data_IF_423371052965
#
_entry.id   IF_423371052965
#
_cell.length_a   1.000
_cell.length_b   1.000
_cell.length_c   1.000
_cell.angle_alpha   90.00
_cell.angle_beta   90.00
_cell.angle_gamma   90.00
#
_symmetry.space_group_name_H-M   'P 1'
#
loop_
_entity.id
_entity.type
_entity.pdbx_description
1 polymer ?
#
# COMPACT_ATOMS: atom_id res chain seq x y z
N UNK A 1 -53.17 5.14 -52.50
CA UNK A 1 -51.92 5.98 -52.31
C UNK A 1 -52.17 6.31 -50.90
N UNK A 2 -51.58 6.16 -49.91
CA UNK A 2 -51.04 7.07 -48.03
C UNK A 2 -50.51 6.01 -47.54
N UNK A 3 -49.55 5.70 -48.38
CA UNK A 3 -48.02 5.44 -47.44
C UNK A 3 -47.17 6.66 -46.68
N UNK A 4 -46.29 6.42 -45.92
CA UNK A 4 -45.31 7.34 -45.46
C UNK A 4 -45.95 8.79 -44.69
N UNK A 5 -46.60 8.45 -43.23
CA UNK A 5 -46.28 9.28 -42.05
C UNK A 5 -45.86 8.61 -40.40
N UNK A 6 -45.42 7.53 -40.12
CA UNK A 6 -45.05 7.03 -39.23
C UNK A 6 -43.66 6.32 -38.78
N UNK A 7 -42.82 6.27 -39.79
CA UNK A 7 -41.33 6.33 -39.69
C UNK A 7 -40.26 7.27 -38.89
N UNK A 8 -40.76 8.35 -38.88
CA UNK A 8 -39.25 9.40 -38.68
C UNK A 8 -39.93 10.35 -37.05
N UNK A 9 -40.55 9.14 -36.12
CA UNK A 9 -40.66 9.62 -34.41
C UNK A 9 -39.58 8.78 -33.79
N UNK A 10 -39.17 7.89 -34.16
CA UNK A 10 -38.23 6.42 -33.49
C UNK A 10 -36.73 6.81 -33.44
N UNK A 11 -36.32 7.71 -34.67
CA UNK A 11 -34.90 7.72 -35.09
C UNK A 11 -34.21 8.16 -34.68
N UNK A 12 -35.04 9.50 -33.45
CA UNK A 12 -34.15 10.25 -33.36
C UNK A 12 -33.54 9.68 -31.92
N UNK A 13 -34.56 9.45 -31.11
CA UNK A 13 -34.04 8.93 -29.63
C UNK A 13 -33.34 8.27 -29.19
N UNK A 14 -32.97 7.07 -30.14
CA UNK A 14 -31.34 6.24 -30.47
C UNK A 14 -30.31 7.18 -30.26
N UNK A 15 -29.65 8.06 -30.52
CA UNK A 15 -29.11 8.35 -30.43
C UNK A 15 -28.01 9.66 -29.29
N UNK A 16 -28.74 9.36 -28.35
CA UNK A 16 -28.25 10.36 -26.94
C UNK A 16 -28.16 9.30 -25.75
N UNK A 17 -27.99 8.07 -25.67
CA UNK A 17 -27.47 6.97 -25.12
C UNK A 17 -26.03 6.22 -24.98
N UNK A 18 -25.53 7.08 -25.64
CA UNK A 18 -23.73 6.25 -25.99
C UNK A 18 -22.78 8.33 -25.41
N UNK A 19 -22.79 8.88 -24.49
CA UNK A 19 -21.97 8.00 -23.51
C UNK A 19 -21.56 8.10 -22.29
N UNK A 20 -22.73 7.64 -21.59
CA UNK A 20 -22.78 7.03 -19.85
C UNK A 20 -22.14 6.11 -19.69
N UNK A 21 -22.23 5.01 -20.33
CA UNK A 21 -21.31 4.09 -20.66
C UNK A 21 -20.10 4.02 -20.31
N UNK A 22 -19.55 4.70 -21.28
CA UNK A 22 -18.27 5.52 -21.22
C UNK A 22 -17.49 5.75 -19.50
N UNK A 23 -18.17 7.31 -19.53
CA UNK A 23 -18.28 8.38 -17.99
C UNK A 23 -18.39 6.85 -16.75
N UNK A 24 -19.11 5.59 -17.07
CA UNK A 24 -18.88 4.78 -16.14
C UNK A 24 -17.72 3.98 -15.87
N UNK A 25 -17.55 3.60 -17.31
CA UNK A 25 -16.29 3.05 -17.59
C UNK A 25 -14.53 3.31 -17.29
N UNK A 26 -14.60 4.84 -16.96
CA UNK A 26 -13.71 5.56 -16.90
C UNK A 26 -13.48 6.03 -15.03
N UNK A 27 -14.53 5.50 -15.07
CA UNK A 27 -14.45 6.10 -13.50
C UNK A 27 -13.61 4.87 -12.40
N UNK A 28 -14.44 3.43 -13.49
CA UNK A 28 -13.58 2.47 -12.72
C UNK A 28 -12.10 2.22 -13.16
N UNK A 29 -11.01 2.90 -14.32
CA UNK A 29 -10.35 2.94 -14.49
C UNK A 29 -9.14 3.58 -13.58
N UNK A 30 -9.58 5.00 -13.47
CA UNK A 30 -9.32 5.92 -12.52
C UNK A 30 -8.91 5.34 -11.22
N UNK A 31 -10.10 4.89 -10.54
CA UNK A 31 -10.11 3.88 -9.41
C UNK A 31 -9.04 3.21 -9.02
N UNK A 32 -8.81 2.13 -9.65
CA UNK A 32 -7.71 0.84 -9.76
C UNK A 32 -5.84 1.76 -9.73
N UNK A 33 -5.72 2.40 -9.15
CA UNK A 33 -4.70 2.64 -8.88
C UNK A 33 -3.38 1.73 -8.82
N UNK A 34 -2.13 2.17 -8.59
CA UNK A 34 -1.30 0.46 -8.51
C UNK A 34 -0.79 -0.09 -7.47
N UNK A 35 -2.50 -1.08 -7.55
CA UNK A 35 -2.56 -2.13 -6.26
C UNK A 35 -2.57 -3.24 -7.22
N UNK A 36 -2.28 -4.56 -6.11
CA UNK A 36 -2.13 -6.03 -6.94
C UNK A 36 -3.79 -6.17 -7.13
N UNK A 37 -3.53 -6.69 -8.14
CA UNK A 37 -5.28 -7.68 -8.44
C UNK A 37 -5.44 -8.79 -7.48
N UNK A 38 -6.69 -8.73 -6.86
CA UNK A 38 -7.11 -9.59 -5.94
C UNK A 38 -6.88 -11.26 -5.82
N UNK A 39 -6.48 -12.05 -7.27
CA UNK A 39 -5.87 -13.09 -7.46
C UNK A 39 -4.38 -12.86 -7.29
N UNK A 40 -3.57 -11.65 -7.47
CA UNK A 40 -1.96 -11.47 -7.33
C UNK A 40 -2.43 -11.50 -5.74
N UNK A 41 -3.20 -10.86 -5.14
CA UNK A 41 -2.95 -10.34 -3.62
C UNK A 41 -2.99 -11.42 -2.91
N UNK A 42 -3.93 -12.47 -3.07
CA UNK A 42 -4.02 -13.96 -2.61
C UNK A 42 -3.08 -14.45 -2.68
N UNK A 43 -2.14 -14.37 -3.73
CA UNK A 43 -0.81 -15.18 -4.27
C UNK A 43 0.10 -14.57 -3.22
N UNK A 44 0.47 -13.29 -2.87
CA UNK A 44 1.22 -12.85 -2.10
C UNK A 44 1.15 -12.99 -1.01
N UNK A 45 -0.25 -13.00 -0.41
CA UNK A 45 -0.36 -13.16 1.12
C UNK A 45 -0.17 -14.89 1.34
N UNK A 46 -0.57 -15.75 0.52
CA UNK A 46 0.37 -17.31 0.81
C UNK A 46 1.96 -17.31 1.04
N UNK A 47 2.74 -16.18 -0.22
CA UNK A 47 3.74 -16.47 -0.09
C UNK A 47 4.77 -15.73 1.05
N UNK A 48 4.07 -14.55 1.23
CA UNK A 48 4.23 -13.69 3.00
C UNK A 48 4.17 -14.82 4.21
N UNK A 49 2.63 -15.27 3.97
CA UNK A 49 2.77 -16.51 5.34
C UNK A 49 3.82 -17.62 5.17
N UNK A 50 3.96 -18.39 4.21
CA UNK A 50 5.21 -18.93 3.91
C UNK A 50 6.44 -17.83 4.32
N UNK A 51 6.96 -17.11 4.62
CA UNK A 51 7.73 -16.76 4.97
C UNK A 51 8.79 -15.72 3.94
N UNK A 52 7.98 -15.45 2.93
CA UNK A 52 8.86 -14.69 1.38
C UNK A 52 8.61 -13.04 1.83
N UNK A 53 10.10 -12.71 2.11
CA UNK A 53 10.63 -11.36 2.28
C UNK A 53 9.78 -10.36 0.82
N UNK A 54 9.96 -10.48 0.10
CA UNK A 54 9.58 -10.13 -1.43
C UNK A 54 8.29 -10.08 -1.06
N UNK A 55 7.56 -10.86 -0.94
CA UNK A 55 5.72 -11.13 -0.65
C UNK A 55 5.92 -10.04 0.69
N UNK A 56 6.45 -9.69 1.68
CA UNK A 56 6.00 -9.02 2.62
C UNK A 56 5.92 -7.63 1.88
N UNK A 57 6.97 -7.14 1.84
CA UNK A 57 7.12 -6.14 1.07
C UNK A 57 6.05 -5.17 -0.26
N UNK A 58 5.87 -6.79 -0.79
CA UNK A 58 4.55 -6.03 -1.95
C UNK A 58 3.98 -5.87 -0.95
N UNK A 59 3.51 -6.92 -0.39
CA UNK A 59 1.70 -6.15 0.48
C UNK A 59 1.95 -5.22 1.32
N UNK A 60 3.12 -4.76 2.08
CA UNK A 60 3.08 -3.05 2.65
C UNK A 60 2.48 -2.38 1.29
N UNK A 61 3.69 -2.37 0.35
CA UNK A 61 3.27 -1.62 -1.15
C UNK A 61 1.78 -1.59 -1.45
N UNK A 62 1.18 -2.68 -1.34
CA UNK A 62 -0.31 -2.70 -2.07
C UNK A 62 -1.22 -2.02 -0.96
N UNK A 63 -0.89 -1.91 0.57
CA UNK A 63 -2.05 -1.76 1.52
C UNK A 63 -1.37 -0.42 1.68
N UNK A 64 -0.31 0.68 1.48
CA UNK A 64 -0.11 1.69 1.52
C UNK A 64 -0.49 2.65 0.41
N UNK A 65 -0.76 2.12 -1.20
CA UNK A 65 -1.09 2.61 -1.97
C UNK A 65 -2.56 2.41 -2.55
N UNK A 66 -2.70 1.25 -1.42
CA UNK A 66 -4.76 1.17 -1.93
C UNK A 66 -5.79 2.27 -1.47
N UNK A 67 -6.65 2.52 -2.03
CA UNK A 67 -7.52 3.65 -2.07
C UNK A 67 -8.83 3.06 -1.32
N UNK A 68 -9.56 3.34 -0.44
CA UNK A 68 -8.78 3.73 0.66
C UNK A 68 -7.40 2.99 1.20
N UNK A 69 -6.71 3.49 1.60
CA UNK A 69 -5.11 2.78 1.43
C UNK A 69 -5.66 2.54 3.41
N UNK A 70 -4.92 0.99 3.86
CA UNK A 70 -4.68 0.32 4.86
C UNK A 70 -3.70 0.64 6.13
N UNK A 71 -3.78 1.66 6.73
CA UNK A 71 -2.33 1.72 7.10
C UNK A 71 -2.16 0.50 8.25
N UNK A 72 -3.25 -0.25 9.03
CA UNK A 72 -2.93 -1.45 9.81
C UNK A 72 -2.55 -2.26 9.17
N UNK A 73 -3.33 -2.97 7.59
CA UNK A 73 -2.38 -3.85 7.38
C UNK A 73 -1.10 -3.81 6.58
N UNK A 74 -0.89 -2.55 6.45
CA UNK A 74 0.54 -2.25 5.95
C UNK A 74 1.57 -2.43 7.26
N UNK A 75 1.23 -1.94 8.50
CA UNK A 75 1.69 -1.96 9.52
C UNK A 75 1.94 -3.15 10.21
N UNK A 76 0.91 -4.12 9.76
CA UNK A 76 1.20 -5.61 10.21
C UNK A 76 2.34 -5.99 9.39
N UNK A 77 2.19 -6.08 7.99
CA UNK A 77 3.18 -6.51 7.27
C UNK A 77 4.83 -5.97 7.61
N UNK A 78 4.77 -4.79 7.80
CA UNK A 78 6.17 -4.16 7.80
C UNK A 78 6.41 -4.66 8.92
N UNK A 79 6.03 -4.78 10.52
CA UNK A 79 6.29 -5.63 11.58
C UNK A 79 7.07 -7.13 11.60
N UNK A 80 6.11 -7.49 10.73
CA UNK A 80 6.33 -9.42 10.15
C UNK A 80 7.77 -8.93 9.20
N UNK A 81 8.31 -7.90 8.63
CA UNK A 81 9.22 -8.02 7.33
C UNK A 81 10.42 -7.42 8.29
N UNK A 82 9.97 -6.76 9.43
CA UNK A 82 10.99 -6.22 10.40
C UNK A 82 11.85 -7.28 11.19
N UNK A 83 10.31 -8.06 11.92
CA UNK A 83 10.96 -9.01 12.53
C UNK A 83 11.80 -10.24 11.85
N UNK A 84 11.59 -10.21 10.22
CA UNK A 84 12.49 -11.65 9.79
C UNK A 84 13.66 -10.58 9.38
N UNK A 85 14.08 -9.51 10.12
CA UNK A 85 15.28 -8.90 9.82
C UNK A 85 15.88 -7.84 8.88
N UNK A 86 14.57 -7.94 7.87
CA UNK A 86 14.52 -6.80 6.51
C UNK A 86 15.01 -5.81 6.94
N UNK A 87 16.32 -4.53 7.05
CA UNK A 87 16.93 -3.63 8.02
C UNK A 87 15.91 -2.37 7.53
N UNK A 88 15.53 -2.00 6.07
CA UNK A 88 14.92 -1.08 5.73
C UNK A 88 13.36 -0.64 6.43
N UNK A 89 12.92 -2.21 6.65
CA UNK A 89 11.55 -2.21 7.60
C UNK A 89 11.89 -1.88 9.29
N UNK A 90 12.97 -2.53 9.08
CA UNK A 90 13.48 -2.01 10.92
C UNK A 90 13.87 -0.60 11.38
N UNK A 91 14.36 -0.20 9.97
CA UNK A 91 14.65 1.57 10.32
C UNK A 91 13.12 1.99 10.51
N UNK A 92 12.31 2.03 9.55
CA UNK A 92 11.13 2.15 9.33
C UNK A 92 10.16 2.32 10.56
N UNK A 93 9.96 1.07 10.80
CA UNK A 93 9.39 0.64 12.32
C UNK A 93 9.68 1.52 13.24
N UNK A 94 11.23 1.20 13.32
CA UNK A 94 12.22 1.95 14.75
C UNK A 94 11.69 3.44 14.81
N UNK A 95 11.74 4.11 13.77
CA UNK A 95 11.40 5.63 13.39
C UNK A 95 10.40 5.95 13.94
N UNK A 96 8.98 4.79 13.33
CA UNK A 96 7.30 5.42 13.38
C UNK A 96 7.20 5.30 14.85
N UNK A 97 7.79 3.96 15.56
CA UNK A 97 7.93 3.96 17.04
C UNK A 97 8.26 5.08 17.93
N UNK A 98 9.84 5.56 17.48
CA UNK A 98 10.41 6.78 18.17
C UNK A 98 8.98 8.20 18.03
N UNK A 99 8.52 8.39 16.64
CA UNK A 99 7.48 9.65 17.12
C UNK A 99 6.11 9.08 17.80
N UNK A 100 5.91 8.01 18.16
CA UNK A 100 4.72 7.30 18.79
C UNK A 100 5.32 7.40 20.33
N UNK A 101 6.66 7.79 20.56
CA UNK A 101 7.22 7.84 21.95
C UNK A 101 7.17 6.86 22.59
N UNK A 102 6.86 5.43 21.65
CA UNK A 102 7.58 4.03 22.30
C UNK A 102 9.26 4.18 21.94
N UNK A 103 9.66 4.82 22.52
CA UNK A 103 11.64 4.94 22.71
C UNK A 103 12.12 3.27 22.57
N UNK A 104 12.29 3.03 23.42
CA UNK A 104 12.56 1.31 23.73
C UNK A 104 12.81 0.42 22.54
N UNK A 105 11.60 0.54 22.17
CA UNK A 105 11.05 -0.19 20.99
C UNK A 105 11.49 -0.10 19.64
N UNK A 106 11.76 1.20 19.71
CA UNK A 106 12.04 2.10 18.58
C UNK A 106 13.44 2.16 18.51
N UNK A 107 14.43 2.00 19.48
CA UNK A 107 15.66 2.24 19.20
C UNK A 107 16.32 0.68 18.95
N UNK A 108 15.63 -0.19 20.02
CA UNK A 108 15.94 -1.64 19.47
C UNK A 108 15.71 -1.59 18.08
N UNK A 109 14.77 -1.72 17.37
CA UNK A 109 14.53 -1.85 16.05
C UNK A 109 15.90 -1.00 15.08
N UNK A 110 16.14 0.16 15.51
CA UNK A 110 16.88 0.89 15.11
C UNK A 110 18.65 0.25 15.16
N UNK A 111 19.00 -0.06 16.45
CA UNK A 111 20.01 -0.94 16.27
C UNK A 111 20.04 -2.07 15.34
N UNK A 112 19.10 -2.75 15.34
CA UNK A 112 19.11 -4.04 14.59
C UNK A 112 19.22 -3.99 12.41
N UNK A 113 18.48 -2.22 12.23
CA UNK A 113 19.00 -2.31 10.95
C UNK A 113 20.61 -1.36 11.07
N UNK A 114 20.55 -0.91 12.39
CA UNK A 114 22.04 -0.31 11.87
C UNK A 114 22.94 -1.08 11.87
N UNK A 115 22.54 -2.38 12.37
CA UNK A 115 24.02 -4.14 12.67
C UNK A 115 24.18 -4.13 11.48
N UNK A 116 23.28 -4.49 10.40
CA UNK A 116 23.06 -4.70 8.86
C UNK A 116 23.69 -3.57 8.48
N UNK A 117 23.96 -2.22 8.59
CA UNK A 117 24.70 -1.59 7.54
C UNK A 117 23.44 0.00 7.33
N UNK A 118 22.57 -0.09 7.14
CA UNK A 118 21.76 1.11 7.08
C UNK A 118 22.13 2.28 8.32
N UNK A 119 22.39 3.27 7.39
CA UNK A 119 23.40 4.64 7.67
C UNK A 119 22.62 5.95 8.67
N UNK A 120 21.12 5.38 7.56
CA UNK A 120 20.07 6.28 8.27
C UNK A 120 19.56 5.81 9.61
N UNK A 121 19.88 4.71 9.98
CA UNK A 121 19.40 4.57 11.58
C UNK A 121 20.61 4.78 11.84
N UNK A 122 22.11 4.56 11.89
CA UNK A 122 23.22 5.00 12.93
C UNK A 122 22.95 6.22 13.43
N UNK A 123 22.81 7.27 12.09
CA UNK A 123 22.44 8.52 12.25
C UNK A 123 21.07 8.91 13.09
N UNK A 124 20.23 8.23 12.98
CA UNK A 124 18.73 8.43 14.19
C UNK A 124 19.53 8.18 15.28
N UNK A 125 19.95 6.99 15.53
CA UNK A 125 20.56 6.60 16.81
C UNK A 125 21.25 7.65 17.70
N UNK A 126 21.91 7.91 16.95
CA UNK A 126 23.48 9.03 17.12
C UNK A 126 22.66 10.65 17.57
N UNK A 127 21.34 11.04 16.74
CA UNK A 127 20.49 12.45 16.86
C UNK A 127 19.88 11.89 18.27
N UNK A 128 19.02 10.85 18.28
CA UNK A 128 18.31 10.60 19.69
C UNK A 128 19.03 10.43 21.00
N UNK A 129 19.43 11.22 21.84
CA UNK A 129 19.80 11.33 23.16
C UNK A 129 19.04 10.00 23.99
N UNK A 130 17.44 9.81 23.41
CA UNK A 130 17.16 8.99 24.61
C UNK A 130 17.48 7.26 23.65
N UNK A 131 18.18 6.79 22.97
CA UNK A 131 18.62 5.82 22.65
C UNK A 131 20.27 5.30 23.17
N UNK A 132 20.37 6.79 23.59
CA UNK A 132 21.73 6.89 23.95
C UNK A 132 22.25 6.02 25.03
N UNK A 133 21.14 6.40 26.16
CA UNK A 133 21.36 5.39 27.75
C UNK A 133 21.31 4.32 27.56
N UNK A 134 21.85 3.32 28.10
CA UNK A 134 22.04 2.36 28.17
C UNK A 134 21.22 2.49 29.75
N UNK A 135 19.87 1.58 30.01
CA UNK A 135 18.79 1.36 30.96
C UNK A 135 19.63 0.88 32.30
#
# INVERSE_FOLDING_TARGET
MASSRLWNRYTLTALCILPVAALWGWQQLYVRGPSLSPAALSQQLQLAQAGDSKAMVALIQHYQLSVPGDPKQARYWMTQAADKGIAAWQYQLGNDLLREGQTASGCRYLTLAAAQGEEEARQLLAASPACAKPA
#
